data_IF_529856909851
#
_entry.id   IF_529856909851
#
_cell.length_a   1.000
_cell.length_b   1.000
_cell.length_c   1.000
_cell.angle_alpha   90.00
_cell.angle_beta   90.00
_cell.angle_gamma   90.00
#
_symmetry.space_group_name_H-M   'P 1'
#
loop_
_entity.id
_entity.type
_entity.pdbx_description
1 polymer ?
#
# COMPACT_ATOMS: atom_id res chain seq x y z
N UNK A 1 -45.82 57.50 36.19
CA UNK A 1 -44.96 56.61 36.91
C UNK A 1 -44.32 55.72 35.80
N UNK A 2 -43.17 55.60 34.94
CA UNK A 2 -42.82 55.74 34.11
C UNK A 2 -41.75 53.83 34.52
N UNK A 3 -42.32 52.67 34.40
CA UNK A 3 -41.82 51.06 34.57
C UNK A 3 -40.93 50.84 33.88
N UNK A 4 -39.31 51.14 34.37
CA UNK A 4 -37.82 50.86 34.04
C UNK A 4 -37.59 49.41 33.70
N UNK A 5 -37.62 48.80 32.57
CA UNK A 5 -37.05 47.36 32.11
C UNK A 5 -35.75 47.45 32.01
N UNK A 6 -35.20 46.70 33.14
CA UNK A 6 -33.83 46.54 33.04
C UNK A 6 -33.52 45.34 32.21
N UNK A 7 -33.19 45.20 31.13
CA UNK A 7 -32.61 44.10 30.26
C UNK A 7 -31.58 43.78 30.85
N UNK A 8 -31.12 42.64 31.47
CA UNK A 8 -30.43 41.69 32.39
C UNK A 8 -29.31 40.80 30.82
N UNK A 9 -28.22 41.59 30.73
CA UNK A 9 -26.74 41.13 30.22
C UNK A 9 -25.90 39.71 30.70
N UNK A 10 -26.19 38.65 30.17
CA UNK A 10 -25.29 37.39 30.28
C UNK A 10 -23.99 38.08 29.44
N UNK A 11 -23.12 37.57 30.83
CA UNK A 11 -21.41 37.33 29.95
C UNK A 11 -21.39 36.41 28.76
N UNK A 12 -20.37 36.71 27.44
CA UNK A 12 -20.88 35.86 26.64
C UNK A 12 -18.98 35.15 26.60
N UNK A 13 -19.72 34.22 27.06
CA UNK A 13 -18.38 33.05 27.32
C UNK A 13 -18.01 33.13 25.64
N UNK A 14 -16.32 33.97 25.92
CA UNK A 14 -15.36 33.43 24.82
C UNK A 14 -14.85 32.86 24.73
N UNK A 15 -15.04 31.63 24.02
CA UNK A 15 -14.62 30.28 23.44
C UNK A 15 -13.47 30.96 22.28
N UNK A 16 -12.15 30.85 23.02
CA UNK A 16 -11.53 31.19 22.37
C UNK A 16 -11.21 30.39 21.36
N UNK A 17 -11.47 30.53 19.80
CA UNK A 17 -11.27 29.51 18.81
C UNK A 17 -10.28 29.41 18.05
N UNK A 18 -9.21 28.60 18.74
CA UNK A 18 -7.85 28.28 18.34
C UNK A 18 -8.17 26.55 17.92
N UNK A 19 -8.48 26.58 16.85
CA UNK A 19 -8.18 25.73 15.93
C UNK A 19 -8.98 26.06 14.48
N UNK A 20 -8.04 26.60 13.53
CA UNK A 20 -8.57 26.62 11.98
C UNK A 20 -7.18 26.82 11.20
N UNK A 21 -7.00 25.66 10.82
CA UNK A 21 -6.08 26.08 9.27
C UNK A 21 -5.46 24.44 8.64
N UNK A 22 -5.80 23.63 9.01
CA UNK A 22 -5.48 21.91 8.16
C UNK A 22 -6.16 21.10 7.61
N UNK A 23 -7.25 21.43 7.20
CA UNK A 23 -8.26 20.88 7.31
C UNK A 23 -8.87 20.90 5.83
N UNK A 24 -8.25 20.74 5.12
CA UNK A 24 -8.54 20.99 3.30
C UNK A 24 -7.65 20.14 2.53
N UNK A 25 -6.38 19.16 3.19
CA UNK A 25 -5.06 19.30 3.03
C UNK A 25 -4.92 17.26 1.91
N UNK A 26 -5.94 16.63 2.48
CA UNK A 26 -5.25 15.51 2.16
C UNK A 26 -5.85 15.04 0.34
N UNK A 27 -6.80 15.81 -0.14
CA UNK A 27 -6.85 15.27 -1.19
C UNK A 27 -6.19 16.04 -2.17
N UNK A 28 -5.25 17.43 -2.31
CA UNK A 28 -4.54 18.33 -2.71
C UNK A 28 -3.13 17.50 -2.69
N UNK A 29 -3.17 17.09 -1.32
CA UNK A 29 -1.95 16.08 -1.08
C UNK A 29 -1.31 14.70 -1.96
N UNK A 30 -2.17 14.12 -2.01
CA UNK A 30 -2.43 13.01 -2.75
C UNK A 30 -1.87 13.36 -4.15
N UNK A 31 -2.79 14.00 -4.70
CA UNK A 31 -2.29 14.58 -5.68
C UNK A 31 -1.01 15.20 -6.36
N UNK A 32 -0.21 15.89 -5.57
CA UNK A 32 0.93 16.34 -5.88
C UNK A 32 1.91 15.06 -4.99
N UNK A 33 1.76 14.58 -4.32
CA UNK A 33 2.97 12.98 -4.62
C UNK A 33 2.68 12.46 -6.19
N UNK A 34 1.59 11.83 -6.60
CA UNK A 34 1.40 11.63 -7.44
C UNK A 34 1.86 12.15 -8.90
N UNK A 35 1.87 13.14 -8.63
CA UNK A 35 2.75 14.22 -9.78
C UNK A 35 4.04 14.44 -9.89
N UNK A 36 4.30 14.51 -8.42
CA UNK A 36 5.88 14.15 -8.63
C UNK A 36 6.24 13.05 -8.85
N UNK A 37 5.76 12.00 -8.88
CA UNK A 37 6.03 10.19 -9.02
C UNK A 37 6.12 9.79 -10.78
N UNK A 38 5.41 11.13 -11.16
CA UNK A 38 4.64 11.33 -12.54
C UNK A 38 5.97 11.90 -13.46
N UNK A 39 6.42 12.60 -12.62
CA UNK A 39 8.03 13.60 -13.13
C UNK A 39 8.91 12.85 -13.16
N UNK A 40 9.51 12.05 -11.56
CA UNK A 40 10.09 11.54 -11.59
C UNK A 40 10.28 10.36 -12.41
N UNK A 41 9.38 9.79 -12.75
CA UNK A 41 8.98 8.06 -14.02
C UNK A 41 9.67 8.66 -15.34
N UNK A 42 9.24 10.77 -15.23
CA UNK A 42 9.10 10.64 -16.84
C UNK A 42 11.23 10.77 -16.88
N UNK A 43 11.91 11.77 -16.12
CA UNK A 43 13.41 11.65 -15.64
C UNK A 43 13.70 10.51 -15.36
N UNK A 44 13.57 9.43 -14.88
CA UNK A 44 14.40 8.07 -14.66
C UNK A 44 14.25 7.82 -16.26
N UNK A 45 12.90 7.54 -16.87
CA UNK A 45 13.07 7.16 -18.16
C UNK A 45 14.35 7.75 -19.16
N UNK A 46 14.09 9.39 -19.18
CA UNK A 46 14.57 10.14 -19.77
C UNK A 46 16.21 10.05 -19.57
N UNK A 47 16.86 9.97 -18.71
CA UNK A 47 18.24 9.37 -18.28
C UNK A 47 18.88 7.87 -18.36
N UNK A 48 18.22 6.94 -19.07
CA UNK A 48 18.36 5.94 -19.68
C UNK A 48 19.39 6.28 -20.83
N UNK A 49 19.25 6.96 -21.90
CA UNK A 49 19.90 7.69 -22.84
C UNK A 49 19.59 6.32 -24.14
N UNK A 50 20.83 5.76 -24.24
CA UNK A 50 20.83 4.89 -26.10
C UNK A 50 20.15 3.65 -25.54
N UNK A 51 19.49 3.24 -25.92
CA UNK A 51 18.36 1.89 -26.11
C UNK A 51 19.62 0.82 -26.12
N UNK A 52 19.97 -0.02 -25.24
CA UNK A 52 20.47 -1.39 -24.90
C UNK A 52 19.45 -2.32 -24.93
N UNK A 53 20.11 -3.59 -25.73
CA UNK A 53 19.37 -4.72 -26.00
C UNK A 53 20.14 -6.14 -25.19
N UNK A 54 18.86 -6.54 -24.02
CA UNK A 54 18.93 -7.68 -23.09
C UNK A 54 18.31 -8.76 -23.90
N UNK A 55 19.14 -9.85 -23.20
CA UNK A 55 18.73 -11.41 -23.66
C UNK A 55 18.14 -11.78 -22.41
N UNK A 56 16.49 -12.09 -22.12
CA UNK A 56 15.65 -12.47 -21.28
C UNK A 56 15.19 -14.25 -21.55
N UNK A 57 15.86 -14.79 -20.65
CA UNK A 57 15.46 -16.14 -20.89
C UNK A 57 14.16 -16.08 -20.48
N UNK A 58 12.81 -16.84 -20.74
CA UNK A 58 11.54 -17.16 -20.06
C UNK A 58 12.09 -18.77 -20.19
N UNK A 59 11.59 -18.79 -18.22
CA UNK A 59 11.50 -20.53 -18.35
C UNK A 59 10.33 -20.82 -17.95
N UNK A 60 9.41 -21.80 -18.37
CA UNK A 60 7.93 -21.67 -18.04
C UNK A 60 7.01 -22.17 -19.21
N UNK A 61 5.63 -22.50 -18.80
CA UNK A 61 4.46 -22.71 -20.03
C UNK A 61 3.96 -21.59 -21.08
N UNK A 62 4.39 -21.87 -22.82
CA UNK A 62 4.05 -22.61 -22.87
C UNK A 62 4.78 -23.61 -23.27
N UNK A 63 6.45 -22.77 -23.55
CA UNK A 63 8.12 -23.55 -23.79
C UNK A 63 8.57 -22.53 -23.19
N UNK A 64 10.00 -22.98 -23.04
CA UNK A 64 10.95 -21.56 -22.58
C UNK A 64 11.37 -21.16 -24.18
N UNK A 65 11.83 -19.68 -23.90
CA UNK A 65 11.84 -18.83 -24.89
C UNK A 65 13.22 -17.88 -24.38
N UNK A 66 13.58 -17.58 -25.68
CA UNK A 66 14.00 -15.98 -25.29
C UNK A 66 14.13 -14.92 -25.78
N UNK A 67 13.98 -13.81 -25.32
CA UNK A 67 13.03 -12.50 -25.86
C UNK A 67 14.29 -11.50 -25.42
N UNK A 68 14.36 -10.85 -26.56
CA UNK A 68 15.11 -9.24 -26.41
C UNK A 68 14.54 -8.21 -26.65
N UNK A 69 15.10 -7.78 -25.37
CA UNK A 69 14.34 -6.27 -24.73
C UNK A 69 15.32 -5.51 -24.50
N UNK A 70 14.50 -4.46 -23.95
CA UNK A 70 15.12 -2.97 -24.03
C UNK A 70 15.82 -2.85 -22.46
N UNK A 71 17.07 -2.86 -22.13
CA UNK A 71 17.73 -2.48 -20.94
C UNK A 71 16.78 -1.02 -19.86
N UNK A 72 16.68 -1.48 -19.21
CA UNK A 72 16.06 -0.36 -17.96
C UNK A 72 15.12 0.23 -18.60
N UNK A 73 13.71 -0.71 -19.76
CA UNK A 73 13.07 0.19 -20.42
C UNK A 73 11.63 -1.48 -20.09
N UNK A 74 12.33 -1.88 -20.58
CA UNK A 74 11.25 -3.25 -21.18
C UNK A 74 11.16 -4.22 -19.55
N UNK A 75 9.75 -4.42 -19.04
CA UNK A 75 9.70 -5.13 -18.12
C UNK A 75 8.83 -6.16 -18.20
N UNK A 76 9.14 -7.14 -16.88
CA UNK A 76 8.44 -8.39 -16.75
C UNK A 76 7.05 -8.33 -17.26
N UNK A 77 6.17 -7.29 -17.11
CA UNK A 77 5.13 -8.00 -18.09
C UNK A 77 5.02 -7.58 -19.35
N UNK A 78 6.11 -6.85 -19.74
CA UNK A 78 6.11 -6.61 -21.66
C UNK A 78 6.83 -7.89 -21.37
N UNK A 79 7.59 -8.91 -21.27
CA UNK A 79 8.14 -9.75 -21.67
C UNK A 79 6.53 -11.33 -21.70
N UNK A 80 5.60 -10.93 -20.32
CA UNK A 80 4.25 -11.86 -20.54
C UNK A 80 3.55 -11.30 -21.41
N UNK A 81 3.79 -10.33 -22.23
CA UNK A 81 2.47 -9.74 -23.04
C UNK A 81 3.81 -10.54 -24.69
N UNK A 82 4.82 -11.03 -24.93
CA UNK A 82 5.06 -11.29 -25.75
C UNK A 82 4.55 -13.13 -25.73
N UNK A 83 4.63 -13.55 -24.86
CA UNK A 83 3.73 -14.89 -24.19
C UNK A 83 2.44 -15.39 -24.36
N UNK A 84 1.63 -14.08 -23.85
CA UNK A 84 0.02 -13.96 -23.98
C UNK A 84 -0.74 -13.54 -23.25
N UNK A 85 -1.86 -12.75 -22.98
CA UNK A 85 -2.61 -12.22 -22.28
C UNK A 85 -2.80 -12.96 -21.04
N UNK A 86 -2.83 -14.21 -21.49
CA UNK A 86 -3.60 -14.84 -19.95
C UNK A 86 -2.55 -14.45 -19.08
N UNK A 87 -1.01 -14.41 -19.44
CA UNK A 87 0.12 -14.33 -18.64
C UNK A 87 -0.04 -12.82 -18.22
N UNK A 88 -0.21 -12.22 -18.66
CA UNK A 88 -0.31 -10.81 -18.09
C UNK A 88 -1.67 -10.53 -16.79
N UNK A 89 -2.58 -11.27 -17.35
CA UNK A 89 -3.79 -10.93 -16.51
C UNK A 89 -3.07 -11.97 -14.84
N UNK A 90 -2.43 -12.85 -15.11
CA UNK A 90 -2.67 -14.12 -14.20
C UNK A 90 -1.55 -13.78 -13.00
N UNK A 91 -0.23 -12.95 -14.08
CA UNK A 91 1.22 -13.14 -13.26
C UNK A 91 1.31 -12.28 -11.97
N UNK A 92 1.37 -12.26 -11.24
CA UNK A 92 1.56 -11.10 -9.37
C UNK A 92 2.78 -10.69 -9.76
N UNK A 93 3.48 -11.45 -9.51
CA UNK A 93 5.34 -10.90 -9.96
C UNK A 93 6.37 -12.00 -11.00
N UNK A 94 7.10 -11.79 -10.66
CA UNK A 94 8.45 -12.63 -11.80
C UNK A 94 9.23 -12.95 -10.85
N UNK A 95 10.10 -13.54 -11.50
CA UNK A 95 11.40 -14.35 -10.55
C UNK A 95 12.53 -14.32 -11.44
N UNK A 96 13.40 -13.23 -11.22
CA UNK A 96 14.43 -13.42 -11.87
C UNK A 96 15.92 -14.39 -11.36
N UNK A 97 16.22 -15.47 -12.03
CA UNK A 97 17.51 -16.22 -11.63
C UNK A 97 17.09 -16.87 -10.77
N UNK A 98 15.97 -17.35 -10.32
CA UNK A 98 15.63 -18.57 -9.72
C UNK A 98 15.58 -17.72 -7.85
N UNK A 99 15.50 -16.76 -7.92
CA UNK A 99 16.13 -16.31 -6.45
C UNK A 99 15.28 -15.18 -6.26
N UNK A 100 15.83 -13.87 -7.13
CA UNK A 100 15.14 -12.23 -6.88
C UNK A 100 13.38 -11.97 -7.16
N UNK A 101 12.60 -12.07 -6.10
CA UNK A 101 11.26 -11.47 -6.72
C UNK A 101 11.54 -10.42 -7.10
N UNK A 102 10.87 -10.14 -8.59
CA UNK A 102 10.72 -8.85 -8.99
C UNK A 102 9.20 -7.99 -9.46
N UNK A 103 8.88 -6.69 -9.40
CA UNK A 103 7.62 -6.67 -9.50
C UNK A 103 7.39 -6.67 -11.26
N UNK A 104 6.12 -6.58 -11.65
CA UNK A 104 5.96 -6.99 -13.25
C UNK A 104 5.87 -6.00 -13.85
N UNK A 105 6.25 -4.74 -13.26
CA UNK A 105 6.38 -3.44 -14.19
C UNK A 105 7.34 -2.91 -13.93
N UNK A 106 8.16 -3.28 -12.96
CA UNK A 106 9.38 -2.77 -12.67
C UNK A 106 10.82 -2.86 -13.92
N UNK A 107 11.50 -2.18 -14.20
CA UNK A 107 12.36 -2.44 -15.87
C UNK A 107 13.38 -3.84 -15.07
N UNK A 108 13.74 -4.14 -16.34
CA UNK A 108 15.06 -5.24 -15.90
C UNK A 108 16.17 -4.19 -16.22
N UNK A 109 17.07 -4.93 -15.63
CA UNK A 109 18.51 -4.01 -15.51
C UNK A 109 19.47 -4.96 -16.43
N UNK A 110 19.24 -6.19 -16.35
CA UNK A 110 20.29 -7.19 -16.74
C UNK A 110 19.90 -8.38 -17.65
N UNK A 111 20.58 -9.03 -18.78
CA UNK A 111 20.40 -9.93 -19.03
C UNK A 111 20.33 -11.41 -17.71
N UNK A 112 18.92 -11.60 -18.34
CA UNK A 112 18.70 -12.95 -16.86
C UNK A 112 17.27 -13.79 -17.18
N UNK A 113 17.58 -14.96 -16.40
CA UNK A 113 16.31 -15.46 -16.31
C UNK A 113 15.29 -15.29 -15.78
N UNK A 114 13.67 -15.79 -16.47
CA UNK A 114 12.55 -15.00 -16.14
C UNK A 114 11.04 -15.98 -15.82
N UNK A 115 11.10 -16.67 -14.45
CA UNK A 115 9.53 -16.94 -13.88
C UNK A 115 8.60 -16.25 -14.42
N UNK A 116 7.29 -16.15 -14.31
CA UNK A 116 6.33 -15.53 -14.08
C UNK A 116 5.77 -16.57 -13.10
N UNK A 117 5.79 -15.85 -11.96
CA UNK A 117 4.94 -16.45 -10.57
C UNK A 117 3.51 -15.93 -10.66
N UNK A 118 2.65 -17.02 -10.29
CA UNK A 118 0.82 -16.87 -9.68
C UNK A 118 0.43 -17.20 -8.75
N UNK A 119 -0.54 -17.08 -8.30
CA UNK A 119 -1.14 -17.63 -6.83
C UNK A 119 -1.27 -19.50 -7.16
N UNK A 120 -1.43 -20.04 -7.84
CA UNK A 120 -1.20 -21.29 -8.55
C UNK A 120 0.12 -22.32 -8.79
N UNK A 121 0.98 -21.51 -8.35
CA UNK A 121 2.56 -21.95 -9.14
C UNK A 121 2.72 -22.84 -7.39
N UNK A 122 3.82 -23.88 -7.81
CA UNK A 122 3.78 -24.70 -6.81
C UNK A 122 4.71 -24.23 -5.86
N UNK A 123 5.50 -22.97 -5.75
CA UNK A 123 5.71 -22.33 -4.38
C UNK A 123 4.92 -20.83 -4.41
N UNK A 124 3.79 -20.58 -3.87
CA UNK A 124 3.31 -19.55 -4.22
C UNK A 124 3.54 -18.67 -2.76
N UNK A 125 4.28 -18.79 -2.07
CA UNK A 125 5.11 -18.06 -0.77
C UNK A 125 5.08 -16.77 -0.76
N UNK A 126 6.21 -16.69 -2.21
CA UNK A 126 6.42 -15.22 -2.92
C UNK A 126 5.56 -14.32 -3.23
N UNK A 127 4.76 -15.17 -3.78
CA UNK A 127 3.46 -14.19 -4.31
C UNK A 127 1.80 -13.91 -3.67
N UNK A 128 1.89 -15.24 -2.45
CA UNK A 128 1.65 -14.65 -0.80
C UNK A 128 1.69 -13.50 -0.25
N UNK A 129 3.33 -13.66 0.22
CA UNK A 129 3.56 -12.21 0.94
C UNK A 129 2.90 -10.86 -0.13
N UNK A 130 3.70 -10.83 -1.17
CA UNK A 130 3.35 -9.71 -2.06
C UNK A 130 1.84 -9.56 -2.59
N UNK A 131 0.85 -10.53 -2.33
CA UNK A 131 -0.46 -10.21 -2.45
C UNK A 131 -1.09 -9.38 -0.86
N UNK A 132 -0.35 -10.34 0.27
CA UNK A 132 -1.23 -9.27 1.43
C UNK A 132 -0.46 -8.04 1.96
N UNK A 133 1.05 -7.63 1.43
CA UNK A 133 1.38 -6.23 1.16
C UNK A 133 0.90 -5.47 0.35
N UNK A 134 0.25 -6.13 -0.90
CA UNK A 134 -0.35 -5.33 -2.01
C UNK A 134 -2.12 -5.08 -1.26
N UNK A 135 -2.56 -5.96 -0.57
CA UNK A 135 -3.69 -5.50 -0.09
C UNK A 135 -3.85 -4.17 1.36
N UNK A 136 -2.61 -4.54 2.08
CA UNK A 136 -2.38 -3.96 3.09
C UNK A 136 -1.98 -2.52 2.87
N UNK A 137 -1.35 -1.78 1.55
CA UNK A 137 -1.08 -0.91 0.56
C UNK A 137 -2.37 -0.29 0.64
N UNK A 138 -3.12 -1.05 -0.47
CA UNK A 138 -5.05 -0.79 -1.28
C UNK A 138 -5.18 -0.40 -0.11
N UNK A 139 -5.64 -1.10 1.10
CA UNK A 139 -6.26 -0.19 2.34
C UNK A 139 -5.72 1.05 2.60
N UNK A 140 -4.69 1.12 2.51
CA UNK A 140 -4.54 2.35 2.55
C UNK A 140 -4.88 3.88 1.72
N UNK A 141 -4.99 3.30 0.56
CA UNK A 141 -5.66 4.22 -0.39
C UNK A 141 -6.82 4.07 -0.44
N UNK A 142 -7.66 3.04 -0.13
CA UNK A 142 -9.03 3.01 0.23
C UNK A 142 -9.38 4.23 1.59
N UNK A 143 -8.41 4.52 2.48
CA UNK A 143 -9.01 4.68 4.49
C UNK A 143 -8.68 6.33 3.78
N UNK A 144 -7.71 6.07 2.95
CA UNK A 144 -7.30 8.25 2.24
C UNK A 144 -8.74 8.96 1.94
N UNK A 145 -9.13 7.94 1.04
CA UNK A 145 -10.44 8.28 -0.13
C UNK A 145 -11.39 8.23 0.84
N UNK A 146 -11.58 7.47 1.68
CA UNK A 146 -12.54 7.62 2.61
C UNK A 146 -12.87 8.23 3.37
N UNK A 147 -12.19 8.83 4.27
CA UNK A 147 -12.13 9.43 5.15
C UNK A 147 -12.37 10.74 5.06
N UNK A 148 -13.30 11.93 5.77
CA UNK A 148 -12.91 13.00 6.02
C UNK A 148 -11.79 13.57 6.65
N UNK A 149 -11.53 14.78 5.77
CA UNK A 149 -10.03 16.02 6.17
C UNK A 149 -10.20 15.73 7.77
N UNK A 150 -11.75 15.77 8.27
CA UNK A 150 -12.18 16.41 9.52
C UNK A 150 -11.22 15.06 10.96
N UNK A 151 -11.75 13.97 10.37
CA UNK A 151 -10.67 12.63 11.04
C UNK A 151 -9.36 12.75 11.38
N UNK A 152 -9.18 13.93 10.38
CA UNK A 152 -7.08 13.68 11.35
C UNK A 152 -6.58 12.57 10.70
N UNK A 153 -6.60 12.08 9.60
CA UNK A 153 -6.58 10.35 9.15
C UNK A 153 -5.13 10.94 8.73
N UNK A 154 -3.93 10.17 9.38
CA UNK A 154 -2.60 10.18 8.90
C UNK A 154 -2.73 8.33 8.33
N UNK A 155 -1.56 8.04 7.19
CA UNK A 155 -1.56 6.71 7.38
C UNK A 155 -0.39 6.73 8.07
N UNK A 156 0.35 5.50 8.67
CA UNK A 156 1.42 4.94 9.42
C UNK A 156 2.39 4.28 8.71
N UNK A 157 2.10 2.82 8.93
CA UNK A 157 3.02 1.80 8.61
C UNK A 157 2.36 0.51 7.85
N UNK A 158 2.54 -0.30 7.47
CA UNK A 158 1.59 -1.79 7.29
C UNK A 158 2.76 -2.63 7.41
N UNK A 159 3.05 -3.55 8.43
CA UNK A 159 4.02 -4.71 8.64
C UNK A 159 4.14 -5.46 7.60
N UNK A 160 5.29 -6.30 7.77
CA UNK A 160 5.72 -7.11 6.83
C UNK A 160 4.21 -8.14 7.19
N UNK A 161 3.93 -8.85 5.73
CA UNK A 161 3.16 -9.63 5.55
C UNK A 161 3.47 -10.81 6.64
N UNK A 162 2.61 -11.29 7.64
CA UNK A 162 2.34 -12.79 8.02
C UNK A 162 0.87 -13.26 7.94
N UNK A 163 0.91 -14.18 6.34
CA UNK A 163 0.07 -15.02 6.25
C UNK A 163 -1.07 -16.10 7.39
N UNK A 164 -0.52 -16.53 8.15
CA UNK A 164 -0.72 -17.62 8.93
C UNK A 164 -1.34 -16.58 10.38
N UNK A 165 -1.06 -15.37 10.42
CA UNK A 165 -2.03 -14.55 11.13
C UNK A 165 -3.42 -14.57 10.79
N UNK A 166 -3.91 -14.54 9.27
CA UNK A 166 -5.62 -14.82 9.22
C UNK A 166 -5.77 -13.18 8.43
N UNK A 167 -5.00 -11.83 8.96
CA UNK A 167 -5.79 -10.42 8.20
C UNK A 167 -4.29 -9.70 7.68
N UNK A 168 -4.88 -9.30 6.82
CA UNK A 168 -3.29 -8.06 6.46
C UNK A 168 -4.00 -6.68 7.09
N UNK A 169 -3.10 -6.07 7.21
CA UNK A 169 -3.06 -4.69 8.43
C UNK A 169 -2.70 -3.32 7.57
N UNK A 170 -3.11 -2.30 8.29
CA UNK A 170 -2.92 -0.95 8.09
C UNK A 170 -2.50 0.02 8.93
N UNK A 171 -2.05 0.24 9.26
CA UNK A 171 -1.78 1.24 10.71
C UNK A 171 -2.01 2.37 10.20
N UNK A 172 -3.00 3.35 11.31
CA UNK A 172 -3.18 4.73 10.73
C UNK A 172 -3.39 5.49 12.47
N UNK A 173 -3.50 6.93 11.85
CA UNK A 173 -3.56 7.63 13.42
C UNK A 173 -4.76 8.91 12.83
N UNK A 174 -5.79 8.94 13.71
CA UNK A 174 -7.20 9.68 13.83
C UNK A 174 -6.67 10.70 14.69
N UNK A 175 -7.45 11.64 15.10
CA UNK A 175 -7.95 12.81 15.59
C UNK A 175 -8.46 12.31 17.10
N UNK A 176 -9.28 11.49 16.83
CA UNK A 176 -10.66 10.66 17.46
C UNK A 176 -9.96 9.71 18.66
N UNK A 177 -10.36 9.56 19.96
CA UNK A 177 -9.58 8.90 21.05
C UNK A 177 -10.26 7.54 21.12
N UNK A 178 -11.56 7.37 20.41
CA UNK A 178 -12.27 6.08 20.98
C UNK A 178 -13.72 6.04 19.58
N UNK A 179 -12.71 5.96 18.55
CA UNK A 179 -13.21 5.57 17.44
C UNK A 179 -13.41 3.87 17.21
N UNK A 180 -14.86 3.68 17.44
CA UNK A 180 -15.34 2.13 16.84
C UNK A 180 -16.17 2.15 15.67
N UNK A 181 -15.80 1.74 14.38
CA UNK A 181 -16.56 1.82 13.19
C UNK A 181 -17.38 0.72 13.51
N UNK A 182 -18.48 0.97 12.77
CA UNK A 182 -19.83 0.31 12.96
C UNK A 182 -19.93 -1.05 11.97
N UNK A 183 -20.50 -2.06 11.85
CA UNK A 183 -20.33 -2.89 10.56
C UNK A 183 -20.82 -2.31 9.42
N UNK A 184 -21.51 -1.45 9.46
CA UNK A 184 -22.07 -1.07 7.86
C UNK A 184 -21.22 -0.34 7.28
N UNK A 185 -19.84 0.50 8.39
CA UNK A 185 -19.27 1.47 8.24
C UNK A 185 -17.84 0.62 7.27
N UNK A 186 -17.53 -0.86 8.12
CA UNK A 186 -16.87 -1.62 7.70
C UNK A 186 -16.81 -2.15 6.55
N UNK A 187 -18.14 -2.17 6.34
CA UNK A 187 -19.03 -3.10 4.85
C UNK A 187 -18.55 -2.08 3.82
N UNK A 188 -18.82 -0.63 3.85
CA UNK A 188 -18.46 0.43 3.14
C UNK A 188 -16.92 0.53 2.70
N UNK A 189 -16.19 0.31 3.32
CA UNK A 189 -14.44 0.18 3.20
C UNK A 189 -14.26 -1.23 2.32
N UNK A 190 -14.77 -1.84 2.48
CA UNK A 190 -15.01 -3.22 1.79
C UNK A 190 -14.70 -3.30 0.03
N UNK A 191 -16.42 -2.01 0.52
CA UNK A 191 -16.98 -2.02 -1.25
C UNK A 191 -15.69 -1.16 -2.11
N UNK A 192 -15.32 -0.03 -1.21
CA UNK A 192 -14.40 0.84 -1.89
C UNK A 192 -13.05 0.03 -2.19
N UNK A 193 -13.15 -0.91 -1.83
CA UNK A 193 -11.52 -2.08 -2.23
C UNK A 193 -12.10 -2.83 -2.98
N UNK A 194 -13.04 -3.18 -3.44
CA UNK A 194 -13.98 -4.35 -4.19
C UNK A 194 -13.69 -3.38 -5.93
N UNK A 195 -14.01 -2.31 -5.01
CA UNK A 195 -14.32 -1.03 -6.68
C UNK A 195 -12.65 -0.78 -6.93
N UNK A 196 -11.68 -0.64 -5.90
CA UNK A 196 -10.59 -0.14 -6.68
C UNK A 196 -10.13 -1.28 -7.15
N UNK A 197 -10.42 -2.33 -6.96
CA UNK A 197 -9.58 -3.51 -7.90
C UNK A 197 -10.55 -3.77 -9.13
N UNK A 198 -11.76 -3.64 -8.85
CA UNK A 198 -12.79 -3.62 -10.76
C UNK A 198 -11.68 -2.66 -11.61
N UNK A 199 -11.11 -1.52 -11.28
CA UNK A 199 -10.50 -0.75 -11.91
C UNK A 199 -9.58 -0.83 -12.95
N UNK A 200 -8.95 -2.54 -11.88
CA UNK A 200 -7.86 -3.05 -12.53
C UNK A 200 -6.12 -1.89 -12.77
N UNK A 201 -6.16 -1.33 -11.68
CA UNK A 201 -4.59 -0.58 -11.95
C UNK A 201 -3.90 -0.99 -11.58
N UNK A 202 -2.55 -0.33 -12.86
CA UNK A 202 -1.37 -0.41 -12.78
C UNK A 202 -0.98 -0.32 -10.53
N UNK A 203 -0.46 -1.34 -10.44
CA UNK A 203 0.85 -0.94 -9.13
C UNK A 203 2.24 -0.35 -9.98
N UNK A 204 2.70 0.28 -9.59
CA UNK A 204 4.22 1.09 -10.03
C UNK A 204 5.21 1.42 -8.99
N UNK A 205 6.04 1.08 -9.18
CA UNK A 205 7.02 0.89 -8.34
C UNK A 205 8.07 2.15 -8.90
N UNK A 206 9.02 2.68 -7.97
CA UNK A 206 9.97 4.02 -8.52
C UNK A 206 11.03 3.68 -6.90
N UNK A 207 12.38 3.47 -7.56
CA UNK A 207 13.11 4.04 -6.08
C UNK A 207 13.48 5.33 -6.29
N UNK A 208 13.12 6.46 -6.00
CA UNK A 208 13.69 8.28 -5.52
C UNK A 208 14.64 8.20 -4.31
N UNK A 209 15.22 9.38 -4.32
CA UNK A 209 16.12 10.29 -3.20
C UNK A 209 14.82 10.05 -2.21
N UNK A 210 15.83 10.29 -0.96
CA UNK A 210 15.29 10.57 0.31
C UNK A 210 15.01 11.93 0.06
N UNK A 211 15.32 12.82 -0.46
CA UNK A 211 15.21 14.20 -0.58
C UNK A 211 13.42 14.85 -1.34
N UNK A 212 14.06 13.87 -2.18
CA UNK A 212 11.99 13.94 -3.35
C UNK A 212 11.05 13.01 -2.39
N UNK A 213 11.57 12.11 -1.55
CA UNK A 213 10.18 11.56 -0.66
C UNK A 213 9.91 12.37 0.29
N UNK A 214 10.87 12.70 0.89
CA UNK A 214 10.67 13.89 1.91
C UNK A 214 9.25 14.97 1.44
N UNK A 215 9.34 15.45 0.37
CA UNK A 215 8.45 16.34 -0.48
C UNK A 215 7.08 15.36 -0.44
N UNK A 216 7.68 14.24 -1.09
CA UNK A 216 6.41 13.34 -1.47
C UNK A 216 5.22 13.28 -0.23
N UNK A 217 6.03 13.27 1.18
CA UNK A 217 5.11 13.23 1.71
C UNK A 217 5.05 14.06 2.99
N UNK A 218 5.64 15.14 2.47
CA UNK A 218 5.63 16.55 2.97
C UNK A 218 4.56 17.11 4.25
N UNK A 219 3.22 16.37 3.85
CA UNK A 219 1.63 16.47 4.85
C UNK A 219 2.11 15.68 6.02
N UNK A 220 2.70 14.20 5.67
CA UNK A 220 2.82 13.40 6.79
C UNK A 220 3.92 13.35 7.74
N UNK A 221 3.20 13.17 8.63
CA UNK A 221 4.10 13.99 9.99
C UNK A 221 5.39 12.70 10.11
N UNK A 222 4.79 11.45 10.07
CA UNK A 222 5.15 10.33 10.56
C UNK A 222 5.71 9.35 9.54
N UNK A 223 5.90 9.66 8.19
CA UNK A 223 6.64 9.48 7.19
C UNK A 223 7.52 9.89 7.03
N UNK A 224 7.79 11.35 7.11
CA UNK A 224 8.87 11.67 7.47
C UNK A 224 9.94 11.79 8.24
N UNK A 225 9.60 11.18 9.15
CA UNK A 225 10.83 10.68 10.31
C UNK A 225 11.34 9.27 9.93
N UNK A 226 10.02 8.06 9.42
CA UNK A 226 10.75 7.29 9.24
C UNK A 226 11.42 7.28 7.74
N UNK A 227 11.38 7.82 6.86
CA UNK A 227 11.91 8.24 5.64
C UNK A 227 13.43 8.31 5.65
N UNK A 228 14.30 8.91 6.44
CA UNK A 228 15.63 8.93 6.56
C UNK A 228 16.13 7.62 7.15
N UNK A 229 15.88 6.98 7.68
CA UNK A 229 15.87 5.40 8.50
C UNK A 229 16.02 4.87 7.34
N UNK A 230 14.76 5.00 6.49
CA UNK A 230 14.58 3.86 5.32
C UNK A 230 15.65 4.09 4.65
N UNK A 231 16.11 5.16 3.88
CA UNK A 231 16.67 5.49 2.91
C UNK A 231 18.25 4.77 2.82
N UNK A 232 18.85 5.52 4.65
CA UNK A 232 19.88 4.93 5.02
C UNK A 232 20.03 2.70 4.67
N UNK A 233 18.55 2.38 5.40
CA UNK A 233 18.97 0.84 5.11
C UNK A 233 19.17 0.24 3.14
N UNK A 234 18.32 1.40 2.90
CA UNK A 234 18.56 1.28 1.28
C UNK A 234 19.22 2.36 -0.16
N UNK A 235 20.49 2.18 0.73
CA UNK A 235 21.81 2.88 -0.36
C UNK A 235 21.30 4.25 -0.26
N UNK A 236 20.53 4.98 0.31
CA UNK A 236 20.00 6.33 0.37
C UNK A 236 18.86 6.51 -0.40
N UNK A 237 18.08 5.57 -1.23
CA UNK A 237 17.33 5.73 -1.81
C UNK A 237 15.75 5.20 -0.79
N UNK A 238 14.61 5.27 -1.38
CA UNK A 238 13.21 5.11 -0.88
C UNK A 238 12.57 4.52 -1.99
N UNK A 239 12.15 3.30 -2.02
CA UNK A 239 10.82 2.57 -2.52
C UNK A 239 9.59 3.42 -2.33
N UNK A 240 8.95 3.60 -3.64
CA UNK A 240 8.08 4.31 -3.28
C UNK A 240 7.24 3.82 -4.10
N UNK A 241 5.38 3.43 -4.24
CA UNK A 241 4.38 2.31 -4.89
C UNK A 241 3.49 3.14 -5.21
N UNK A 242 2.94 3.72 -6.57
CA UNK A 242 1.69 3.96 -7.31
C UNK A 242 0.65 3.48 -7.37
N UNK A 243 -0.49 3.55 -6.74
CA UNK A 243 -1.74 3.05 -7.68
C UNK A 243 -2.74 3.82 -7.54
N UNK A 244 -3.40 4.39 -9.01
CA UNK A 244 -3.91 5.70 -9.40
C UNK A 244 -3.22 6.91 -8.98
N UNK A 245 -3.89 7.31 -7.44
CA UNK A 245 -3.37 8.79 -7.15
C UNK A 245 -2.44 8.65 -5.70
N UNK A 246 -2.75 7.39 -5.42
CA UNK A 246 -2.17 7.27 -3.65
C UNK A 246 -0.79 6.88 -4.22
N UNK A 247 -0.12 7.14 -3.30
CA UNK A 247 1.59 6.88 -2.96
C UNK A 247 2.01 6.55 -1.77
N UNK A 248 2.29 5.45 -1.27
CA UNK A 248 3.53 4.85 -0.26
C UNK A 248 4.54 4.43 -0.38
N UNK A 249 5.30 4.40 0.45
CA UNK A 249 6.60 3.85 0.63
C UNK A 249 6.29 2.72 1.18
N UNK A 250 6.95 1.55 0.70
CA UNK A 250 7.16 -0.26 0.65
C UNK A 250 8.68 -0.84 0.45
N UNK A 251 8.99 -1.37 1.11
CA UNK A 251 10.67 -2.61 0.81
C UNK A 251 9.80 -3.16 -0.41
N UNK A 252 8.60 -3.54 -1.00
CA UNK A 252 7.82 -4.21 -2.06
C UNK A 252 8.77 -6.19 -1.62
N UNK A 253 8.39 -6.30 -2.59
CA UNK A 253 7.77 -5.86 -3.78
C UNK A 253 6.14 -6.33 -3.68
N UNK A 254 5.33 -5.93 -4.63
CA UNK A 254 4.01 -6.02 -5.03
C UNK A 254 3.87 -6.11 -5.94
N UNK A 255 1.92 -7.02 -6.10
CA UNK A 255 1.26 -7.45 -7.18
C UNK A 255 0.87 -6.53 -8.58
N UNK A 256 1.31 -6.99 -9.71
CA UNK A 256 1.22 -5.91 -11.05
C UNK A 256 0.27 -5.39 -11.17
N UNK A 257 -1.02 -5.73 -10.40
CA UNK A 257 -2.32 -5.11 -10.79
C UNK A 257 -3.49 -5.27 -9.82
N UNK A 258 -4.03 -4.17 -9.61
CA UNK A 258 -5.29 -4.43 -8.47
C UNK A 258 -6.88 -5.63 -8.82
N UNK A 259 -6.53 -5.69 -10.01
CA UNK A 259 -7.12 -6.68 -10.57
C UNK A 259 -7.14 -8.24 -10.49
N UNK A 260 -5.79 -8.10 -9.95
CA UNK A 260 -5.39 -9.59 -9.26
C UNK A 260 -5.65 -9.95 -7.37
N UNK A 261 -6.43 -8.57 -7.08
CA UNK A 261 -7.54 -8.75 -6.31
C UNK A 261 -9.05 -9.38 -6.53
N UNK A 262 -9.37 -10.46 -5.71
CA UNK A 262 -10.39 -11.37 -5.75
C UNK A 262 -11.31 -10.57 -4.49
N UNK A 263 -12.05 -11.48 -3.58
CA UNK A 263 -12.89 -11.14 -2.63
C UNK A 263 -12.26 -10.67 -1.74
N UNK A 264 -12.27 -9.68 -0.80
CA UNK A 264 -11.95 -8.52 0.54
C UNK A 264 -13.02 -8.25 1.20
N UNK A 265 -12.34 -8.34 2.05
CA UNK A 265 -13.58 -7.97 3.29
C UNK A 265 -12.61 -7.12 4.54
N UNK A 266 -12.73 -5.82 4.92
CA UNK A 266 -12.63 -4.99 6.18
C UNK A 266 -13.17 -5.61 7.59
N UNK A 267 -12.53 -6.09 7.83
CA UNK A 267 -13.20 -6.79 9.15
C UNK A 267 -12.89 -6.27 10.33
N UNK A 268 -12.55 -5.41 10.96
CA UNK A 268 -12.01 -4.97 12.24
C UNK A 268 -10.80 -3.68 11.93
N UNK A 269 -11.33 -2.51 13.46
CA UNK A 269 -10.54 -1.39 13.40
C UNK A 269 -10.25 -2.24 14.87
N UNK A 270 -8.82 -1.98 15.73
CA UNK A 270 -8.28 -2.16 16.61
C UNK A 270 -7.66 -0.89 17.45
N UNK A 271 -8.15 0.08 18.35
CA UNK A 271 -7.27 0.77 18.89
C UNK A 271 -5.91 -0.03 19.69
N UNK A 272 -4.53 0.53 19.24
CA UNK A 272 -3.34 0.42 19.42
C UNK A 272 -2.47 1.16 20.63
N UNK A 273 -2.17 0.89 21.55
CA UNK A 273 -1.21 1.74 22.43
C UNK A 273 0.36 2.14 21.82
N UNK A 274 0.13 3.65 21.25
CA UNK A 274 1.40 3.69 20.98
C UNK A 274 1.29 5.42 21.37
N UNK A 275 2.43 6.13 21.79
CA UNK A 275 2.84 7.63 21.61
C UNK A 275 2.47 8.48 22.78
N UNK A 276 3.23 9.46 23.23
CA UNK A 276 3.01 9.65 24.25
C UNK A 276 2.52 11.54 23.58
N UNK A 277 2.26 11.77 22.49
CA UNK A 277 1.48 12.71 21.37
C UNK A 277 -0.17 12.86 22.13
N UNK A 278 -0.36 14.31 22.81
CA UNK A 278 -1.83 14.35 23.28
C UNK A 278 -2.49 14.46 22.07
N UNK A 279 -3.75 13.89 22.08
CA UNK A 279 -4.58 13.89 20.52
C UNK A 279 -4.34 13.45 19.44
N UNK A 280 -3.12 11.99 19.42
CA UNK A 280 -3.30 11.42 18.20
C UNK A 280 -3.03 10.09 18.94
N UNK A 281 -4.62 9.49 18.22
CA UNK A 281 -4.80 7.96 18.20
C UNK A 281 -4.54 6.85 17.37
N UNK A 282 -4.02 5.94 17.62
CA UNK A 282 -3.43 4.91 16.67
C UNK A 282 -4.52 3.38 16.69
N UNK A 283 -4.49 3.19 15.03
CA UNK A 283 -5.71 2.68 14.99
C UNK A 283 -4.87 1.48 13.84
N UNK A 284 -5.09 -0.28 14.14
CA UNK A 284 -5.05 -0.85 13.63
C UNK A 284 -6.05 -1.66 12.07
N UNK A 285 -6.02 -1.17 11.35
CA UNK A 285 -7.22 -1.22 10.50
C UNK A 285 -6.60 -3.17 9.66
N UNK A 286 -7.65 -3.75 9.79
CA UNK A 286 -7.16 -5.14 9.82
C UNK A 286 -8.31 -5.51 8.48
N UNK A 287 -7.97 -6.55 7.93
CA UNK A 287 -9.18 -7.32 6.51
C UNK A 287 -8.54 -8.45 5.97
N UNK A 288 -9.01 -9.27 5.45
CA UNK A 288 -8.64 -10.86 4.88
C UNK A 288 -9.54 -10.14 3.12
N UNK A 289 -8.14 -11.19 2.60
CA UNK A 289 -8.74 -10.93 0.86
C UNK A 289 -8.28 -12.30 0.57
N UNK A 290 -8.72 -12.92 -0.87
CA UNK A 290 -8.17 -13.61 -1.95
C UNK A 290 -7.90 -13.44 -3.31
N UNK A 291 -6.74 -13.92 -3.43
CA UNK A 291 -6.86 -13.42 -5.10
C UNK A 291 -7.78 -14.16 -6.00
N UNK A 292 -7.78 -13.23 -6.60
CA UNK A 292 -9.29 -13.50 -7.79
C UNK A 292 -9.24 -14.78 -8.60
N UNK A 293 -7.95 -15.70 -8.95
CA UNK A 293 -8.38 -17.05 -9.19
C UNK A 293 -8.46 -18.16 -8.39
N UNK A 294 -8.65 -17.33 -7.15
CA UNK A 294 -9.11 -18.47 -5.86
C UNK A 294 -9.83 -18.01 -5.46
N UNK A 295 -11.13 -19.44 -5.62
CA UNK A 295 -12.75 -18.90 -5.59
C UNK A 295 -12.74 -20.21 -4.17
N UNK A 296 -13.44 -19.63 -2.95
CA UNK A 296 -13.84 -20.59 -1.78
C UNK A 296 -15.51 -20.31 -1.76
N UNK A 297 -16.25 -21.20 -1.23
CA UNK A 297 -17.67 -20.83 -0.95
C UNK A 297 -18.05 -20.20 0.14
N UNK A 298 -19.18 -19.46 -0.14
CA UNK A 298 -19.21 -18.52 1.45
C UNK A 298 -19.18 -18.89 2.78
N UNK A 299 -19.57 -20.13 2.85
CA UNK A 299 -19.43 -21.01 4.42
C UNK A 299 -17.58 -20.65 4.66
N UNK A 300 -17.00 -21.41 3.73
CA UNK A 300 -15.03 -21.03 4.53
C UNK A 300 -15.23 -19.64 3.81
N UNK A 301 -15.52 -18.38 3.17
CA UNK A 301 -14.48 -17.62 3.61
C UNK A 301 -15.39 -16.85 4.72
N UNK A 302 -16.69 -16.95 5.14
CA UNK A 302 -16.87 -16.75 6.65
C UNK A 302 -16.45 -17.10 7.88
N UNK A 303 -15.69 -18.38 7.52
CA UNK A 303 -14.74 -19.21 8.50
C UNK A 303 -13.50 -17.71 8.78
N UNK A 304 -12.71 -17.15 7.66
CA UNK A 304 -11.76 -16.39 7.13
C UNK A 304 -11.87 -15.37 7.79
N UNK A 305 -13.20 -14.81 7.57
CA UNK A 305 -13.99 -13.37 8.00
C UNK A 305 -13.56 -13.05 9.84
N UNK A 306 -14.27 -14.30 10.39
CA UNK A 306 -14.53 -14.54 11.92
C UNK A 306 -13.18 -14.90 12.10
N UNK A 307 -12.26 -15.35 11.88
CA UNK A 307 -10.34 -15.47 11.63
C UNK A 307 -9.64 -13.89 12.32
N UNK A 308 -10.46 -12.95 11.20
CA UNK A 308 -9.65 -12.28 10.82
C UNK A 308 -10.27 -10.87 11.87
N UNK A 309 -10.92 -11.00 12.29
CA UNK A 309 -11.63 -9.93 13.32
C UNK A 309 -10.68 -9.91 14.33
N UNK A 310 -10.05 -11.07 14.95
CA UNK A 310 -9.67 -11.12 15.95
C UNK A 310 -7.60 -10.31 15.81
N UNK A 311 -7.80 -9.56 16.76
CA UNK A 311 -6.03 -8.60 16.38
C UNK A 311 -4.88 -9.36 15.86
N UNK A 312 -4.56 -8.53 15.19
CA UNK A 312 -3.29 -8.99 14.80
C UNK A 312 -2.26 -9.04 14.89
N UNK A 313 -1.30 -10.12 15.43
CA UNK A 313 -0.05 -9.90 16.45
C UNK A 313 1.46 -9.11 15.79
N UNK A 314 1.14 -9.20 14.49
CA UNK A 314 2.52 -8.17 13.47
C UNK A 314 2.69 -7.07 14.35
N UNK A 315 4.06 -6.73 14.45
CA UNK A 315 5.04 -6.25 15.26
C UNK A 315 4.26 -4.52 15.14
N UNK A 316 4.04 -3.96 16.45
CA UNK A 316 3.53 -2.45 16.75
C UNK A 316 4.47 -1.49 15.84
N UNK A 317 4.22 -0.21 15.63
CA UNK A 317 4.55 1.06 15.11
C UNK A 317 5.84 0.90 15.79
N UNK A 318 5.87 0.67 16.97
CA UNK A 318 6.76 1.30 18.06
C UNK A 318 7.96 0.15 18.08
N UNK A 319 7.98 -1.08 17.54
CA UNK A 319 8.96 -1.82 17.38
C UNK A 319 9.84 -1.51 16.40
N UNK A 320 11.48 -1.03 17.43
CA UNK A 320 12.68 -1.19 16.31
C UNK A 320 12.60 -1.87 14.88
N UNK A 321 13.10 -1.34 13.73
CA UNK A 321 13.35 -2.14 12.75
C UNK A 321 14.61 -2.52 12.77
N UNK A 322 14.50 -3.57 13.24
CA UNK A 322 15.55 -4.52 13.33
C UNK A 322 15.03 -5.62 12.11
N UNK A 323 15.95 -5.44 11.61
CA UNK A 323 15.78 -6.60 10.19
C UNK A 323 16.53 -7.95 11.03
N UNK A 324 15.99 -8.66 12.12
CA UNK A 324 17.16 -10.16 12.30
C UNK A 324 16.47 -10.87 10.91
N UNK A 325 17.96 -11.00 10.47
CA UNK A 325 18.29 -12.10 9.36
C UNK A 325 17.87 -13.12 10.14
N UNK A 326 16.55 -14.03 10.48
CA UNK A 326 16.42 -15.08 10.22
C UNK A 326 15.37 -15.79 9.57
N UNK A 327 16.60 -15.66 8.53
CA UNK A 327 16.06 -17.23 7.32
C UNK A 327 15.13 -18.38 8.44
N UNK A 328 13.64 -18.17 8.17
CA UNK A 328 13.14 -19.66 7.62
C UNK A 328 12.07 -19.63 6.94
N UNK A 329 12.91 -20.70 5.67
CA UNK A 329 12.32 -21.06 4.88
C UNK A 329 11.40 -22.14 5.90
N UNK A 330 10.20 -21.90 5.86
CA UNK A 330 9.61 -23.39 6.12
C UNK A 330 8.01 -22.90 5.87
#
# INVERSE_FOLDING_TARGET
MSLNIRRIRYPALQLHHVIKKHYSVASKSTAKASELFTDEQRRQRENVGRIEKIEVRYLGLPHDTTLVMNRELSTPYDCARHIGEKYCRQSALALLDNKTPWDMRRPLRDSCTLQLLNFTSPEPHIANKAFWRSCSFLLGAVLQASFKPEAGLFLHSFPKPNIKSGSFVHDIVLAEEHWNPTVPELRALSIEMIKLSQQDLPIERLDVSSELALEMFHDNPFKREQIPSVAAQNNGQVTVYRVGEHVDISKGPMMGSTGLLGRCTISASHPIKEGSERGKHFYRMQGVALPAVLRIGHFAYNILENRSRKLNSAKLPNEPFEDTVAEQVA
#
